data_IF_909200355613
#
_entry.id   IF_909200355613
#
_cell.length_a   1.000
_cell.length_b   1.000
_cell.length_c   1.000
_cell.angle_alpha   90.00
_cell.angle_beta   90.00
_cell.angle_gamma   90.00
#
_symmetry.space_group_name_H-M   'P 1'
#
loop_
_entity.id
_entity.type
_entity.pdbx_description
1 polymer ?
#
# COMPACT_ATOMS: atom_id res chain seq x y z
N UNK A 1 -12.89 30.03 30.16
CA UNK A 1 -11.63 29.67 31.63
C UNK A 1 -10.94 29.12 30.70
N UNK A 2 -9.47 29.12 30.31
CA UNK A 2 -8.96 28.25 29.09
C UNK A 2 -7.80 27.15 30.44
N UNK A 3 -7.41 25.99 30.10
CA UNK A 3 -6.59 24.86 30.66
C UNK A 3 -5.72 25.42 31.73
N UNK A 4 -4.68 26.75 31.48
CA UNK A 4 -4.02 27.25 32.10
C UNK A 4 -4.68 27.61 33.33
N UNK A 5 -5.50 28.69 33.04
CA UNK A 5 -6.39 28.69 34.26
C UNK A 5 -6.92 27.95 35.37
N UNK A 6 -7.27 27.00 34.68
CA UNK A 6 -8.49 25.70 35.63
C UNK A 6 -6.84 25.12 36.40
N UNK A 7 -5.54 24.89 35.75
CA UNK A 7 -4.33 24.18 36.64
C UNK A 7 -3.66 25.34 37.39
N UNK A 8 -3.86 26.76 37.17
CA UNK A 8 -3.32 27.36 38.16
C UNK A 8 -4.37 27.94 39.64
N UNK A 9 -5.92 27.13 39.17
CA UNK A 9 -6.62 27.12 40.17
C UNK A 9 -7.26 25.89 40.81
N UNK A 10 -6.23 25.08 40.09
CA UNK A 10 -6.33 23.58 41.31
C UNK A 10 -4.84 23.58 41.33
N UNK A 11 -4.14 23.51 41.34
CA UNK A 11 -2.54 23.26 41.66
C UNK A 11 -1.64 24.34 42.02
N UNK A 12 -1.87 25.60 42.10
CA UNK A 12 -1.86 26.90 42.42
C UNK A 12 -0.84 27.98 41.12
N UNK A 13 -0.29 29.13 41.18
CA UNK A 13 -0.14 29.62 40.20
C UNK A 13 1.40 28.94 39.48
N UNK A 14 2.02 28.68 40.65
CA UNK A 14 3.66 27.79 40.25
C UNK A 14 3.45 26.50 39.45
N UNK A 15 2.93 25.53 40.30
CA UNK A 15 2.49 24.21 39.99
C UNK A 15 1.72 24.29 38.42
N UNK A 16 0.37 25.07 38.74
CA UNK A 16 -0.27 25.47 37.53
C UNK A 16 0.48 25.48 35.83
N UNK A 17 1.42 26.81 36.17
CA UNK A 17 2.23 26.80 34.55
C UNK A 17 3.30 25.38 35.06
N UNK A 18 3.89 24.97 35.33
CA UNK A 18 4.47 23.59 35.20
C UNK A 18 4.10 22.67 34.69
N UNK A 19 2.25 22.29 35.14
CA UNK A 19 1.94 21.18 34.27
C UNK A 19 1.25 21.41 32.96
N UNK A 20 1.23 22.84 32.85
CA UNK A 20 0.76 23.34 31.40
C UNK A 20 1.82 22.66 30.48
N UNK A 21 3.15 23.31 30.85
CA UNK A 21 3.94 23.05 30.38
C UNK A 21 4.02 21.57 29.90
N UNK A 22 4.23 20.92 30.68
CA UNK A 22 4.34 19.23 30.85
C UNK A 22 2.88 18.85 29.72
N UNK A 23 1.79 19.21 29.78
CA UNK A 23 0.96 18.67 28.85
C UNK A 23 1.08 18.99 27.48
N UNK A 24 1.45 20.58 27.27
CA UNK A 24 2.44 20.94 25.52
C UNK A 24 3.03 20.30 25.15
N UNK A 25 4.14 19.77 26.07
CA UNK A 25 5.31 18.90 25.73
C UNK A 25 4.57 17.60 25.40
N UNK A 26 3.84 16.74 26.28
CA UNK A 26 3.13 15.81 26.18
C UNK A 26 1.86 15.82 24.85
N UNK A 27 1.39 16.70 24.33
CA UNK A 27 0.47 16.93 23.57
C UNK A 27 1.26 16.94 21.93
N UNK A 28 2.45 17.91 22.61
CA UNK A 28 3.64 18.10 21.01
C UNK A 28 4.06 16.34 20.48
N UNK A 29 4.37 15.74 21.75
CA UNK A 29 4.97 14.49 21.47
C UNK A 29 3.88 13.42 20.12
N UNK A 30 2.58 13.77 20.84
CA UNK A 30 1.79 12.44 20.44
C UNK A 30 1.08 13.23 19.21
N UNK A 31 1.40 14.57 18.77
CA UNK A 31 1.39 15.03 17.21
C UNK A 31 2.37 14.91 16.12
N UNK A 32 3.50 14.45 17.03
CA UNK A 32 4.73 14.26 16.40
C UNK A 32 4.82 12.37 15.76
N UNK A 33 4.31 11.81 16.83
CA UNK A 33 4.02 10.15 17.07
C UNK A 33 2.76 9.90 15.69
N UNK A 34 2.14 10.94 15.36
CA UNK A 34 0.72 10.87 14.84
C UNK A 34 1.15 11.21 13.28
N UNK A 35 2.06 12.30 13.29
CA UNK A 35 2.55 12.50 11.79
C UNK A 35 3.44 11.55 11.17
N UNK A 36 4.45 10.86 12.17
CA UNK A 36 5.15 9.76 11.84
C UNK A 36 4.92 8.56 11.34
N UNK A 37 3.88 8.05 12.13
CA UNK A 37 2.80 6.91 11.90
C UNK A 37 2.12 7.45 10.80
N UNK A 38 1.80 8.28 10.00
CA UNK A 38 0.55 8.56 9.42
C UNK A 38 1.57 8.62 7.70
N UNK A 39 2.70 9.40 7.72
CA UNK A 39 3.83 9.14 6.86
C UNK A 39 4.17 7.75 6.73
N UNK A 40 4.83 6.88 7.24
CA UNK A 40 5.02 5.90 7.30
C UNK A 40 4.07 4.86 6.62
N UNK A 41 2.28 5.52 7.11
CA UNK A 41 1.65 4.33 6.55
C UNK A 41 1.14 4.66 5.34
N UNK A 42 1.19 5.52 4.53
CA UNK A 42 1.41 6.41 3.28
C UNK A 42 2.71 5.97 2.43
N UNK A 43 3.49 5.64 3.17
CA UNK A 43 4.69 4.82 2.48
C UNK A 43 4.41 3.33 2.21
N UNK A 44 3.96 3.04 3.01
CA UNK A 44 3.49 1.69 3.16
C UNK A 44 2.44 1.43 1.87
N UNK A 45 1.19 2.45 2.19
CA UNK A 45 0.48 2.00 0.25
C UNK A 45 1.16 2.70 -0.85
N UNK A 46 1.67 3.30 -1.11
CA UNK A 46 3.19 3.56 -1.91
C UNK A 46 3.19 2.02 -2.42
N UNK A 47 4.22 1.94 -1.46
CA UNK A 47 4.80 -0.03 -1.87
C UNK A 47 4.36 -0.62 -1.99
N UNK A 48 2.96 -0.80 -1.39
CA UNK A 48 1.97 -1.91 -1.69
C UNK A 48 1.40 -1.90 -3.15
N UNK A 49 0.83 -0.51 -3.72
CA UNK A 49 0.92 -0.03 -5.11
C UNK A 49 2.17 -0.44 -6.20
N UNK A 50 3.32 -0.29 -5.63
CA UNK A 50 4.64 -0.87 -6.47
C UNK A 50 4.13 -1.95 -6.77
N UNK A 51 4.22 -2.73 -5.99
CA UNK A 51 4.39 -4.34 -5.86
C UNK A 51 3.12 -5.00 -6.72
N UNK A 52 1.94 -4.44 -6.28
CA UNK A 52 0.81 -5.42 -7.10
C UNK A 52 1.14 -4.78 -8.59
N UNK A 53 1.66 -3.38 -9.27
CA UNK A 53 1.94 -3.12 -10.56
C UNK A 53 2.98 -3.96 -11.13
N UNK A 54 3.81 -4.08 -10.46
CA UNK A 54 4.72 -5.60 -10.78
C UNK A 54 4.76 -6.92 -10.93
N UNK A 55 4.28 -7.15 -10.30
CA UNK A 55 2.98 -8.55 -10.00
C UNK A 55 1.93 -8.82 -8.99
N UNK A 56 0.88 -8.69 -10.18
CA UNK A 56 -0.38 -8.37 -9.53
C UNK A 56 -1.50 -10.01 -9.04
N UNK A 57 -0.50 -10.91 -9.05
CA UNK A 57 -0.61 -12.28 -8.41
C UNK A 57 -0.10 -11.83 -7.25
N UNK A 58 1.22 -11.28 -6.85
CA UNK A 58 1.85 -11.49 -5.73
C UNK A 58 2.27 -12.31 -4.99
N UNK A 59 2.22 -13.34 -5.28
CA UNK A 59 2.57 -14.77 -4.67
C UNK A 59 4.08 -14.72 -4.19
N UNK A 60 4.05 -14.92 -2.87
CA UNK A 60 5.60 -14.99 -1.87
C UNK A 60 5.53 -13.67 -1.91
N UNK A 61 5.24 -12.36 -1.86
CA UNK A 61 5.29 -11.31 -1.97
C UNK A 61 4.58 -10.71 -0.53
N UNK A 62 5.48 -10.60 0.65
CA UNK A 62 5.03 -9.91 2.16
C UNK A 62 5.51 -9.20 2.99
N UNK A 63 4.38 -8.16 3.46
CA UNK A 63 4.75 -7.10 4.02
C UNK A 63 4.44 -6.61 5.14
N UNK A 64 5.25 -6.75 5.81
CA UNK A 64 5.82 -6.25 7.59
C UNK A 64 6.02 -5.12 7.73
N UNK A 65 5.61 -4.49 9.25
CA UNK A 65 6.04 -3.35 9.82
C UNK A 65 6.36 -3.65 11.26
N UNK A 66 7.29 -2.63 11.26
CA UNK A 66 8.11 -2.59 12.81
C UNK A 66 8.31 -3.86 12.91
N UNK A 67 9.55 -4.39 12.12
CA UNK A 67 9.79 -5.82 12.63
C UNK A 67 11.38 -5.67 13.35
N UNK A 68 12.12 -6.59 13.60
CA UNK A 68 12.54 -7.18 14.25
C UNK A 68 13.94 -6.96 13.69
N UNK A 69 14.67 -5.56 13.20
CA UNK A 69 15.61 -5.71 12.46
C UNK A 69 16.39 -4.28 13.01
N UNK A 70 17.72 -4.03 12.52
CA UNK A 70 18.17 -2.40 12.41
C UNK A 70 17.88 -1.87 11.44
N UNK A 71 17.06 -2.20 10.16
CA UNK A 71 16.35 -1.73 9.46
C UNK A 71 14.75 -2.13 9.52
N UNK A 72 13.61 -1.28 10.04
CA UNK A 72 12.50 -1.92 10.85
C UNK A 72 11.39 -1.45 10.23
N UNK A 73 11.39 -0.33 9.75
CA UNK A 73 10.05 0.61 10.11
C UNK A 73 9.03 -0.08 8.80
N UNK A 74 9.66 -0.60 7.61
CA UNK A 74 8.99 -1.44 7.15
C UNK A 74 9.76 -2.48 6.00
N UNK A 75 8.68 -4.03 5.86
CA UNK A 75 9.58 -4.64 4.95
C UNK A 75 8.79 -5.50 4.20
N UNK A 76 9.26 -5.62 3.23
CA UNK A 76 8.73 -6.51 2.00
C UNK A 76 10.09 -7.67 1.60
N UNK A 77 9.78 -8.88 2.11
CA UNK A 77 9.88 -10.05 1.39
C UNK A 77 9.59 -10.65 0.42
N UNK A 78 10.38 -10.85 -0.78
CA UNK A 78 10.26 -11.78 -1.90
C UNK A 78 10.62 -13.22 -1.81
N UNK A 79 9.48 -14.18 -1.11
CA UNK A 79 10.18 -15.16 -0.69
C UNK A 79 10.54 -16.41 -1.81
N UNK A 80 10.07 -16.39 -3.11
CA UNK A 80 10.97 -17.26 -4.30
C UNK A 80 12.41 -16.80 -4.67
N UNK A 81 12.52 -15.23 -5.03
CA UNK A 81 14.04 -14.79 -5.28
C UNK A 81 14.51 -14.59 -4.04
N UNK A 82 14.46 -15.28 -2.71
CA UNK A 82 15.31 -15.32 -1.54
C UNK A 82 15.81 -13.60 -1.31
N UNK A 83 14.46 -12.15 -1.55
CA UNK A 83 15.06 -11.06 -1.81
C UNK A 83 14.48 -10.19 -0.44
N UNK A 84 14.92 -9.18 0.09
CA UNK A 84 14.02 -8.71 1.10
C UNK A 84 14.30 -6.61 0.58
N UNK A 85 13.37 -6.46 0.71
CA UNK A 85 13.24 -4.66 0.92
C UNK A 85 13.06 -3.98 1.98
N UNK A 86 14.02 -3.33 3.28
CA UNK A 86 14.04 -3.13 4.34
C UNK A 86 14.01 -1.62 4.00
N UNK A 87 13.44 -0.94 4.74
CA UNK A 87 12.46 0.82 4.54
C UNK A 87 13.16 1.12 6.02
N UNK A 88 14.24 1.98 6.22
CA UNK A 88 13.57 3.05 7.41
C UNK A 88 13.07 4.25 6.82
N UNK A 89 11.89 4.57 7.34
CA UNK A 89 11.36 6.16 7.39
C UNK A 89 11.63 7.24 8.21
N UNK A 90 11.41 8.08 7.76
CA UNK A 90 11.35 9.53 8.76
C UNK A 90 11.30 10.86 8.32
N UNK A 91 10.03 11.33 9.16
CA UNK A 91 9.80 12.64 8.97
C UNK A 91 10.30 13.66 9.73
N UNK A 92 11.51 13.88 9.44
CA UNK A 92 12.35 14.34 10.63
C UNK A 92 13.05 16.32 9.89
N UNK A 93 13.11 17.44 10.19
CA UNK A 93 13.91 18.22 10.07
C UNK A 93 15.42 17.93 9.56
N UNK A 94 16.27 17.09 10.45
CA UNK A 94 17.50 16.76 10.02
C UNK A 94 17.27 15.10 10.54
N UNK A 95 19.05 15.28 9.77
CA UNK A 95 19.41 13.37 9.81
C UNK A 95 20.38 13.21 9.40
N UNK A 96 21.17 12.39 10.05
CA UNK A 96 22.66 12.42 9.46
C UNK A 96 22.91 11.22 9.42
N UNK A 97 24.16 10.27 8.90
CA UNK A 97 24.46 9.09 8.54
C UNK A 97 25.82 8.85 10.40
N UNK A 98 26.14 9.73 10.28
CA UNK A 98 26.77 9.45 11.73
C UNK A 98 26.23 10.46 12.74
N UNK A 99 26.36 10.42 14.51
CA UNK A 99 25.77 11.17 15.57
C UNK A 99 24.64 10.28 16.07
N UNK A 100 24.61 10.94 17.49
CA UNK A 100 23.80 10.32 17.94
C UNK A 100 24.75 8.94 19.42
N UNK A 101 23.58 8.34 19.82
CA UNK A 101 23.94 7.20 20.32
C UNK A 101 24.19 5.87 19.62
N UNK A 102 22.69 5.88 18.74
CA UNK A 102 22.72 4.99 17.89
C UNK A 102 23.15 5.40 16.27
N UNK A 103 24.13 5.09 15.66
CA UNK A 103 23.76 5.68 14.42
C UNK A 103 23.50 4.84 13.07
N UNK A 104 22.77 6.01 12.11
CA UNK A 104 21.91 5.23 11.44
C UNK A 104 23.06 4.72 10.26
N UNK A 105 24.17 4.85 10.61
CA UNK A 105 25.29 4.08 9.42
C UNK A 105 25.38 2.41 10.28
N UNK A 106 25.82 2.79 11.31
CA UNK A 106 25.90 1.25 11.33
C UNK A 106 24.72 0.47 11.61
N UNK A 107 23.54 0.97 11.68
CA UNK A 107 22.27 -0.10 11.57
C UNK A 107 21.98 -0.52 10.24
N UNK A 108 22.28 0.27 9.28
CA UNK A 108 22.55 -0.17 7.68
C UNK A 108 23.68 -0.90 7.79
N UNK A 109 24.50 -1.09 8.20
CA UNK A 109 25.81 -1.83 8.01
C UNK A 109 25.82 -3.14 8.54
N UNK A 110 25.07 -3.11 10.05
CA UNK A 110 24.72 -4.45 10.29
C UNK A 110 23.44 -5.19 9.72
N UNK A 111 22.62 -4.38 9.50
CA UNK A 111 21.64 -5.31 8.51
C UNK A 111 22.27 -5.64 7.45
N UNK A 112 22.74 -5.11 6.24
CA UNK A 112 23.58 -6.03 5.46
C UNK A 112 24.73 -7.11 5.59
N UNK A 113 24.88 -6.98 6.83
CA UNK A 113 26.16 -8.04 6.90
C UNK A 113 24.93 -8.84 7.13
N UNK A 114 24.09 -8.97 8.66
CA UNK A 114 23.05 -10.12 8.69
C UNK A 114 22.78 -10.86 7.68
N UNK A 115 22.01 -10.26 6.48
CA UNK A 115 21.37 -10.30 5.67
C UNK A 115 22.13 -11.10 4.79
N UNK A 116 23.86 -10.54 4.18
CA UNK A 116 24.58 -11.43 4.01
C UNK A 116 24.98 -12.93 4.43
N UNK A 117 25.13 -12.85 5.63
CA UNK A 117 25.18 -14.23 6.30
C UNK A 117 24.37 -15.38 6.47
N UNK A 118 22.64 -14.40 5.98
CA UNK A 118 21.78 -15.16 5.69
C UNK A 118 21.37 -15.85 4.07
N UNK A 119 22.04 -15.25 3.74
CA UNK A 119 22.07 -15.73 2.06
C UNK A 119 20.98 -14.69 1.45
N UNK A 120 20.75 -13.76 1.93
CA UNK A 120 19.23 -12.79 1.51
C UNK A 120 19.59 -11.66 0.55
N UNK A 121 19.37 -11.47 -0.33
CA UNK A 121 19.46 -10.59 -1.34
C UNK A 121 18.79 -9.12 -0.48
N UNK A 122 19.52 -7.93 0.34
CA UNK A 122 18.88 -7.03 0.66
C UNK A 122 18.84 -6.01 -0.07
N UNK A 123 18.05 -5.37 0.12
CA UNK A 123 17.65 -3.90 -0.72
C UNK A 123 16.94 -2.93 0.16
N UNK A 124 18.33 -2.14 1.15
CA UNK A 124 17.90 -1.45 2.01
C UNK A 124 17.73 0.03 1.80
N UNK A 125 16.57 0.87 2.25
CA UNK A 125 16.29 1.70 1.98
C UNK A 125 16.63 2.73 3.15
N UNK A 126 16.38 4.27 2.81
CA UNK A 126 15.80 4.99 3.71
C UNK A 126 15.15 6.21 2.76
N UNK A 127 14.11 6.31 3.52
CA UNK A 127 12.88 7.69 3.22
C UNK A 127 12.39 8.55 4.30
N UNK A 128 12.93 9.79 3.21
CA UNK A 128 12.96 10.84 3.83
C UNK A 128 11.81 11.72 3.17
N UNK A 129 11.45 12.57 4.37
CA UNK A 129 10.25 13.06 4.17
C UNK A 129 10.46 14.83 3.49
N UNK A 130 11.80 15.34 3.63
CA UNK A 130 12.32 16.48 3.16
C UNK A 130 12.95 16.57 2.44
N UNK A 131 13.26 17.64 1.14
CA UNK A 131 13.99 17.22 0.18
C UNK A 131 15.77 17.78 0.71
N UNK A 132 15.52 18.59 1.60
CA UNK A 132 17.09 19.25 2.26
C UNK A 132 17.36 18.33 3.06
N UNK A 133 17.03 17.40 3.54
CA UNK A 133 17.57 16.21 4.34
C UNK A 133 17.87 15.15 3.47
N UNK A 134 16.88 14.76 2.63
CA UNK A 134 17.18 14.36 1.18
C UNK A 134 18.59 14.21 0.52
N UNK A 135 18.51 15.88 0.05
CA UNK A 135 20.26 16.20 -0.19
C UNK A 135 21.26 16.19 0.49
N UNK A 136 21.37 16.46 1.82
CA UNK A 136 22.24 16.01 2.51
C UNK A 136 22.74 14.88 2.85
N UNK A 137 21.75 13.96 3.23
CA UNK A 137 21.84 12.59 3.24
C UNK A 137 22.74 12.02 2.06
N UNK A 138 22.44 12.32 0.46
CA UNK A 138 22.75 11.60 -0.54
C UNK A 138 24.13 12.04 -0.89
N UNK A 139 24.51 13.49 -0.57
CA UNK A 139 25.76 14.13 -0.62
C UNK A 139 26.75 13.51 0.20
N UNK A 140 26.06 13.32 2.02
CA UNK A 140 27.30 12.53 2.52
C UNK A 140 27.21 11.52 2.80
N UNK A 141 26.49 10.70 1.62
CA UNK A 141 26.68 8.97 1.70
C UNK A 141 27.69 8.24 1.71
N UNK A 142 27.69 7.25 3.21
CA UNK A 142 29.25 6.57 2.95
C UNK A 142 29.06 5.64 1.84
N UNK A 143 30.91 5.95 1.53
CA UNK A 143 31.38 5.17 0.04
C UNK A 143 30.86 3.50 0.28
N UNK A 144 30.87 2.67 1.10
CA UNK A 144 30.52 1.49 1.50
C UNK A 144 29.32 1.17 1.44
N UNK A 145 28.28 2.49 1.04
CA UNK A 145 26.81 1.94 1.15
C UNK A 145 26.15 2.45 -0.49
N UNK A 146 27.24 2.36 -1.12
CA UNK A 146 27.37 3.06 -2.39
C UNK A 146 26.19 1.60 -3.54
N UNK A 147 26.47 0.44 -2.50
CA UNK A 147 26.40 -0.44 -4.01
C UNK A 147 25.07 -1.36 -3.06
N UNK A 148 24.62 -1.16 -1.96
CA UNK A 148 23.44 -1.57 -1.45
C UNK A 148 22.18 -0.96 -0.64
N UNK A 149 22.46 0.00 -0.49
CA UNK A 149 21.86 1.14 -0.12
C UNK A 149 21.81 2.38 -1.02
N UNK A 150 19.90 2.53 -0.63
CA UNK A 150 19.29 3.73 -1.63
C UNK A 150 18.53 5.20 -0.84
N UNK A 151 18.55 6.28 -0.76
CA UNK A 151 18.07 7.38 0.33
C UNK A 151 16.46 7.64 -1.01
N UNK A 152 15.59 7.66 -0.53
CA UNK A 152 14.32 7.98 -1.20
C UNK A 152 14.07 9.23 -1.13
N UNK A 153 13.44 9.90 -1.70
CA UNK A 153 12.71 11.21 -1.04
C UNK A 153 11.15 11.16 -1.11
N UNK A 154 10.54 10.88 -0.26
CA UNK A 154 9.21 10.73 -0.65
C UNK A 154 8.17 11.77 0.44
N UNK A 155 7.47 12.81 -0.39
CA UNK A 155 6.80 13.64 0.66
C UNK A 155 6.02 13.22 1.86
N UNK A 156 6.18 14.00 2.74
CA UNK A 156 4.84 13.73 3.73
C UNK A 156 3.13 14.77 3.54
N UNK A 157 2.29 14.07 3.84
CA UNK A 157 0.95 15.07 3.72
C UNK A 157 0.56 14.96 4.94
N UNK A 158 -0.60 15.46 5.35
CA UNK A 158 -1.47 15.27 6.42
C UNK A 158 -2.61 14.72 5.82
N UNK A 159 -2.65 14.15 4.68
CA UNK A 159 -4.14 13.48 4.39
C UNK A 159 -3.76 12.79 2.78
N UNK A 160 -4.41 11.74 2.40
CA UNK A 160 -4.15 11.28 1.28
C UNK A 160 -4.20 11.90 0.22
N UNK A 161 -5.11 12.45 0.22
CA UNK A 161 -5.90 13.62 -1.02
C UNK A 161 -4.61 14.66 -1.14
N UNK A 162 -4.10 14.90 -0.24
CA UNK A 162 -3.22 15.76 -0.40
C UNK A 162 -1.75 15.71 -1.05
N UNK A 163 -1.33 14.24 -0.54
CA UNK A 163 -0.17 13.50 -0.92
C UNK A 163 -0.49 12.94 -2.54
N UNK A 164 -1.41 12.69 -2.83
CA UNK A 164 -1.82 12.65 -4.18
C UNK A 164 -1.84 13.56 -5.13
N UNK A 165 -2.23 14.87 -4.52
CA UNK A 165 -1.92 15.81 -5.62
C UNK A 165 -0.05 15.92 -5.66
N UNK A 166 0.04 16.44 -4.34
CA UNK A 166 1.74 16.83 -4.48
C UNK A 166 2.69 15.99 -4.67
N UNK A 167 2.28 14.89 -4.85
CA UNK A 167 3.35 13.29 -4.74
C UNK A 167 3.05 12.77 -6.13
N UNK A 168 3.65 12.58 -7.08
CA UNK A 168 3.49 12.12 -8.71
C UNK A 168 3.90 10.87 -8.48
N UNK A 169 4.82 10.74 -7.78
CA UNK A 169 5.15 8.90 -7.74
C UNK A 169 3.76 8.06 -7.20
N UNK A 170 3.37 8.44 -6.17
CA UNK A 170 1.60 7.91 -5.28
C UNK A 170 0.94 8.25 -6.61
N UNK A 171 0.77 9.34 -7.14
CA UNK A 171 -0.60 9.10 -7.94
C UNK A 171 0.02 8.28 -9.15
N UNK A 172 1.19 8.27 -9.62
CA UNK A 172 1.52 7.52 -11.20
C UNK A 172 0.89 5.59 -10.32
N UNK A 173 1.54 5.08 -9.51
CA UNK A 173 1.14 4.15 -8.64
C UNK A 173 -0.23 3.48 -8.46
N UNK A 174 -0.83 4.52 -7.69
CA UNK A 174 -2.46 4.52 -8.05
C UNK A 174 -2.92 4.92 -9.21
N UNK A 175 -2.72 5.32 -9.96
CA UNK A 175 -2.98 5.10 -11.09
C UNK A 175 -2.97 4.38 -12.23
N UNK A 176 -1.76 3.31 -12.08
CA UNK A 176 -1.66 1.97 -12.75
C UNK A 176 -2.36 0.93 -12.31
N UNK A 177 -2.68 1.10 -10.95
CA UNK A 177 -3.51 -0.18 -10.26
C UNK A 177 -5.00 -0.15 -10.52
N UNK A 178 -5.54 1.42 -10.50
CA UNK A 178 -6.57 1.85 -10.73
C UNK A 178 -7.64 1.18 -11.81
N UNK A 179 -8.77 0.81 -11.75
CA UNK A 179 -9.09 0.00 -12.73
C UNK A 179 -10.29 0.71 -13.58
N UNK A 180 -10.19 2.19 -12.86
CA UNK A 180 -11.17 3.11 -13.88
C UNK A 180 -9.98 4.10 -14.83
N UNK A 181 -10.72 3.98 -16.07
CA UNK A 181 -9.75 4.73 -17.15
C UNK A 181 -9.62 6.46 -16.29
N UNK A 182 -8.65 7.05 -16.80
CA UNK A 182 -8.09 8.25 -16.33
C UNK A 182 -9.19 9.11 -15.18
N UNK A 183 -8.63 8.23 -13.76
CA UNK A 183 -9.47 7.99 -12.68
C UNK A 183 -8.94 9.82 -11.81
N UNK A 184 -9.92 10.59 -11.42
CA UNK A 184 -10.03 11.42 -11.35
C UNK A 184 -9.46 11.38 -9.66
N UNK A 185 -9.00 12.50 -8.94
CA UNK A 185 -7.93 12.43 -7.62
C UNK A 185 -8.83 12.14 -6.71
N UNK A 186 -10.05 12.51 -6.72
CA UNK A 186 -10.89 11.44 -5.55
C UNK A 186 -11.32 9.92 -5.92
N UNK A 187 -11.35 9.69 -7.03
CA UNK A 187 -11.43 8.29 -7.10
C UNK A 187 -10.07 7.54 -7.06
N UNK A 188 -8.53 8.49 -7.26
CA UNK A 188 -7.05 8.11 -6.26
C UNK A 188 -7.57 7.95 -4.82
N UNK A 189 -8.02 8.93 -4.35
CA UNK A 189 -7.80 8.95 -3.00
C UNK A 189 -8.98 7.73 -2.32
N UNK A 190 -9.98 7.50 -2.79
CA UNK A 190 -10.38 6.39 -2.60
C UNK A 190 -10.16 5.44 -2.68
N UNK A 191 -9.12 4.82 -3.65
CA UNK A 191 -8.00 3.44 -3.76
C UNK A 191 -7.26 3.65 -2.77
N UNK A 192 -6.36 4.52 -2.85
CA UNK A 192 -5.77 4.74 -1.68
C UNK A 192 -5.77 4.64 0.30
N UNK A 193 -7.21 5.24 0.46
CA UNK A 193 -7.92 4.60 1.16
C UNK A 193 -8.58 3.85 1.62
N UNK A 194 -8.77 2.78 0.82
CA UNK A 194 -9.23 1.69 0.71
C UNK A 194 -8.15 0.86 1.32
N UNK A 195 -7.03 0.52 0.24
CA UNK A 195 -5.89 0.47 0.19
C UNK A 195 -5.18 0.63 2.13
N UNK A 196 -4.98 1.84 2.52
CA UNK A 196 -4.82 2.21 3.94
C UNK A 196 -5.28 1.58 4.72
N UNK A 197 -7.24 1.21 4.30
CA UNK A 197 -7.58 0.70 5.01
C UNK A 197 -7.39 -1.15 5.63
N UNK A 198 -7.27 -1.61 4.60
CA UNK A 198 -6.39 -3.03 4.67
C UNK A 198 -5.52 -3.36 5.38
N UNK A 199 -4.23 -2.33 4.50
CA UNK A 199 -3.23 -2.33 5.61
C UNK A 199 -3.10 -2.28 6.99
N UNK A 200 -3.56 -0.86 7.43
CA UNK A 200 -4.23 -0.97 9.21
C UNK A 200 -4.86 -1.61 9.57
N UNK A 201 -5.68 -2.48 9.05
CA UNK A 201 -6.58 -3.56 10.09
C UNK A 201 -6.42 -4.65 9.66
N UNK A 202 -4.84 -5.36 9.45
CA UNK A 202 -4.03 -6.36 9.34
C UNK A 202 -2.89 -6.51 10.26
N UNK A 203 -2.65 -7.74 10.75
CA UNK A 203 -1.62 -8.18 11.50
C UNK A 203 -0.11 -7.37 11.31
N UNK A 204 0.42 -6.59 10.13
CA UNK A 204 1.36 -5.90 9.85
C UNK A 204 2.42 -6.57 10.00
N UNK A 205 2.45 -8.41 10.06
CA UNK A 205 3.39 -9.25 10.32
C UNK A 205 3.70 -10.35 8.51
N UNK A 206 4.10 -10.01 8.18
CA UNK A 206 3.99 -11.12 6.88
C UNK A 206 3.14 -11.40 6.40
N UNK A 207 1.88 -9.80 5.95
CA UNK A 207 1.11 -10.14 5.40
C UNK A 207 1.04 -10.51 3.81
N UNK A 208 0.21 -10.93 3.05
CA UNK A 208 0.34 -11.40 1.94
C UNK A 208 -0.17 -10.13 1.18
N UNK A 209 0.48 -9.61 -0.27
CA UNK A 209 -0.49 -8.85 -1.40
C UNK A 209 -1.22 -9.51 -1.27
N UNK A 210 -1.95 -10.52 -1.90
CA UNK A 210 -3.08 -10.75 -1.89
C UNK A 210 -4.38 -10.64 -0.88
N UNK A 211 -4.17 -10.85 0.13
CA UNK A 211 -4.63 -10.81 1.21
C UNK A 211 -5.13 -9.19 1.70
N UNK A 212 -4.42 -8.13 1.25
CA UNK A 212 -4.22 -6.98 1.07
C UNK A 212 -5.30 -6.49 0.07
N UNK A 213 -4.92 -7.02 -1.30
CA UNK A 213 -5.95 -6.29 -2.67
C UNK A 213 -7.33 -7.03 -1.96
N UNK A 214 -7.23 -8.03 -1.36
CA UNK A 214 -8.43 -8.84 -1.43
C UNK A 214 -9.63 -8.25 -0.36
N UNK A 215 -8.47 -7.73 0.92
CA UNK A 215 -9.49 -6.85 2.02
C UNK A 215 -10.05 -5.37 1.39
N UNK A 216 -9.22 -5.00 0.38
CA UNK A 216 -9.84 -3.70 -0.57
C UNK A 216 -10.85 -3.89 -1.42
N UNK A 217 -10.98 -5.13 -2.27
CA UNK A 217 -11.56 -5.49 -2.95
C UNK A 217 -13.10 -5.87 -2.38
N UNK A 218 -12.98 -5.88 -1.05
CA UNK A 218 -14.35 -6.28 -0.25
C UNK A 218 -14.95 -4.97 -0.30
N UNK A 219 -13.93 -3.79 0.01
CA UNK A 219 -14.79 -2.64 0.22
C UNK A 219 -15.36 -2.03 -0.95
N UNK A 220 -14.84 -2.07 -2.07
CA UNK A 220 -14.93 -1.21 -3.76
C UNK A 220 -14.35 -2.28 -4.71
N UNK A 221 -14.92 -3.47 -5.31
CA UNK A 221 -14.19 -4.28 -6.11
C UNK A 221 -13.97 -3.25 -7.71
N UNK A 222 -14.97 -2.63 -7.85
CA UNK A 222 -14.49 -2.14 -9.50
C UNK A 222 -13.28 -0.87 -9.39
N UNK A 223 -12.61 -0.61 -7.96
CA UNK A 223 -11.66 0.29 -8.41
C UNK A 223 -10.43 0.00 -8.33
N UNK A 224 -9.44 -1.46 -8.27
CA UNK A 224 -8.23 -2.39 -8.55
C UNK A 224 -9.04 -2.78 -9.24
N UNK A 225 -7.64 -2.79 -10.57
CA UNK A 225 -7.37 -4.10 -11.50
C UNK A 225 -7.57 -5.45 -11.37
N UNK A 226 -7.46 -6.04 -11.89
CA UNK A 226 -7.56 -7.50 -11.73
C UNK A 226 -6.62 -7.82 -11.65
N UNK A 227 -6.22 -9.32 -10.91
CA UNK A 227 -4.75 -9.90 -11.40
C UNK A 227 -4.42 -10.61 -12.21
N UNK A 228 -5.16 -10.96 -13.34
CA UNK A 228 -5.41 -11.82 -14.91
C UNK A 228 -6.09 -10.97 -15.56
N UNK A 229 -5.81 -11.55 -17.06
CA UNK A 229 -6.69 -10.96 -18.09
C UNK A 229 -7.28 -12.46 -18.80
N UNK A 230 -7.10 -13.34 -18.74
CA UNK A 230 -7.03 -14.85 -18.72
C UNK A 230 -8.21 -15.44 -18.16
N UNK A 231 -9.37 -15.79 -18.83
CA UNK A 231 -10.54 -16.20 -18.71
C UNK A 231 -10.05 -17.66 -19.02
N UNK A 232 -10.28 -18.03 -18.02
CA UNK A 232 -10.35 -20.08 -18.06
C UNK A 232 -11.20 -20.45 -19.47
N UNK A 233 -10.75 -21.63 -20.06
CA UNK A 233 -10.48 -22.06 -21.40
C UNK A 233 -12.70 -22.90 -21.27
N UNK A 234 -12.47 -23.31 -20.33
CA UNK A 234 -14.03 -23.91 -19.75
C UNK A 234 -15.15 -22.47 -20.02
N UNK A 235 -14.86 -21.58 -19.01
CA UNK A 235 -16.06 -20.04 -19.62
C UNK A 235 -15.65 -19.29 -20.66
N UNK A 236 -14.37 -19.87 -21.46
CA UNK A 236 -14.94 -18.74 -22.87
C UNK A 236 -15.18 -20.02 -23.58
N UNK A 237 -15.01 -21.19 -23.20
CA UNK A 237 -16.00 -21.81 -24.40
C UNK A 237 -17.67 -22.22 -23.96
N UNK A 238 -18.52 -22.01 -22.76
CA UNK A 238 -19.32 -21.65 -22.29
C UNK A 238 -19.87 -20.13 -22.64
N UNK A 239 -19.04 -19.00 -22.94
CA UNK A 239 -19.35 -18.04 -23.57
C UNK A 239 -19.31 -17.91 -25.12
N UNK A 240 -18.93 -19.05 -25.87
CA UNK A 240 -18.38 -19.18 -27.42
C UNK A 240 -20.19 -19.49 -28.01
N UNK A 241 -20.48 -20.91 -26.99
CA UNK A 241 -21.48 -20.94 -27.67
C UNK A 241 -22.52 -20.70 -27.32
N UNK A 242 -22.98 -19.39 -26.79
CA UNK A 242 -24.62 -18.42 -26.51
C UNK A 242 -24.17 -17.56 -27.73
N UNK A 243 -24.84 -17.88 -28.69
CA UNK A 243 -25.20 -17.04 -29.88
C UNK A 243 -25.69 -15.50 -29.33
N UNK A 244 -24.82 -14.56 -30.11
CA UNK A 244 -25.28 -13.52 -29.51
C UNK A 244 -24.11 -12.64 -28.70
N UNK A 245 -23.65 -13.69 -27.93
CA UNK A 245 -22.68 -13.48 -26.90
C UNK A 245 -21.20 -12.88 -26.93
N UNK A 246 -20.81 -11.93 -26.88
CA UNK A 246 -19.22 -11.67 -26.89
C UNK A 246 -18.79 -10.76 -25.26
N UNK A 247 -17.92 -10.84 -25.27
CA UNK A 247 -16.95 -10.37 -24.37
C UNK A 247 -15.79 -10.23 -24.64
N UNK A 248 -15.24 -8.67 -23.94
CA UNK A 248 -13.79 -8.53 -24.11
C UNK A 248 -13.22 -7.96 -22.66
N UNK A 249 -11.99 -8.35 -22.32
CA UNK A 249 -11.13 -8.65 -21.02
C UNK A 249 -10.60 -7.02 -20.60
N UNK A 250 -11.05 -6.63 -19.47
CA UNK A 250 -10.53 -4.88 -19.57
C UNK A 250 -10.27 -4.65 -18.16
N UNK A 251 -9.07 -4.29 -17.95
CA UNK A 251 -8.76 -4.24 -16.92
C UNK A 251 -8.79 -5.08 -15.55
N UNK A 252 -8.91 -6.53 -16.42
CA UNK A 252 -8.68 -7.53 -15.25
C UNK A 252 -10.64 -7.96 -14.89
N UNK A 253 -11.56 -7.32 -15.67
CA UNK A 253 -12.77 -7.69 -15.86
C UNK A 253 -13.42 -8.01 -16.85
N UNK A 254 -14.32 -9.06 -16.68
CA UNK A 254 -15.24 -9.56 -17.94
C UNK A 254 -15.95 -8.01 -18.13
N UNK A 255 -15.72 -7.66 -19.21
CA UNK A 255 -17.03 -6.52 -19.93
C UNK A 255 -17.88 -7.49 -21.10
N UNK A 256 -19.38 -7.63 -21.34
CA UNK A 256 -20.17 -8.51 -21.94
C UNK A 256 -20.99 -7.87 -22.91
N UNK A 257 -21.65 -8.28 -23.72
CA UNK A 257 -22.39 -7.54 -24.60
C UNK A 257 -23.30 -8.94 -25.75
N UNK A 258 -24.44 -8.48 -25.40
CA UNK A 258 -25.35 -9.32 -26.15
C UNK A 258 -26.35 -8.88 -26.76
N UNK A 259 -25.97 -9.18 -28.11
CA UNK A 259 -26.54 -8.58 -29.40
C UNK A 259 -26.13 -7.19 -29.26
N UNK A 260 -27.28 -5.76 -29.56
CA UNK A 260 -27.22 -4.56 -29.28
C UNK A 260 -28.14 -4.23 -28.15
N UNK A 261 -28.51 -5.37 -27.60
CA UNK A 261 -30.16 -4.93 -26.57
C UNK A 261 -29.23 -4.91 -25.29
N UNK A 262 -28.26 -5.83 -24.90
CA UNK A 262 -27.69 -5.97 -23.36
C UNK A 262 -25.91 -5.98 -23.26
N UNK A 263 -25.73 -4.85 -22.41
CA UNK A 263 -24.34 -5.17 -21.93
C UNK A 263 -23.84 -5.02 -20.50
N UNK A 264 -22.90 -5.29 -19.99
CA UNK A 264 -22.45 -4.96 -18.31
C UNK A 264 -20.56 -5.35 -18.59
N UNK A 265 -20.41 -5.79 -17.14
CA UNK A 265 -19.28 -6.34 -16.52
C UNK A 265 -19.77 -7.32 -15.56
N UNK A 266 -18.93 -8.04 -15.33
CA UNK A 266 -19.16 -8.84 -14.06
C UNK A 266 -18.45 -8.49 -13.15
N UNK A 267 -18.87 -8.58 -11.85
CA UNK A 267 -18.78 -7.61 -10.91
C UNK A 267 -17.41 -8.08 -10.40
N UNK A 268 -16.79 -9.49 -10.55
CA UNK A 268 -15.84 -9.82 -9.67
C UNK A 268 -14.89 -10.19 -11.00
N UNK A 269 -13.38 -9.09 -10.33
CA UNK A 269 -12.00 -9.21 -11.04
C UNK A 269 -11.39 -10.81 -11.39
N UNK A 270 -11.08 -10.87 -12.39
CA UNK A 270 -10.07 -11.82 -12.87
C UNK A 270 -8.99 -12.11 -11.66
N UNK A 271 -9.06 -13.90 -10.99
CA UNK A 271 -8.09 -14.09 -10.01
C UNK A 271 -8.76 -13.66 -8.57
N UNK A 272 -9.68 -13.03 -8.34
CA UNK A 272 -10.52 -13.13 -7.45
C UNK A 272 -11.01 -14.22 -6.72
N UNK A 273 -10.68 -14.35 -5.16
CA UNK A 273 -11.84 -15.00 -4.87
C UNK A 273 -13.26 -15.55 -4.96
N UNK A 274 -13.71 -14.32 -5.22
CA UNK A 274 -15.13 -13.46 -5.52
C UNK A 274 -15.54 -14.37 -7.04
N UNK A 275 -14.68 -13.91 -7.64
CA UNK A 275 -14.38 -14.80 -9.41
C UNK A 275 -14.18 -15.99 -9.41
N UNK A 276 -13.26 -16.28 -8.33
CA UNK A 276 -13.46 -18.09 -8.70
C UNK A 276 -14.61 -18.64 -7.84
N UNK A 277 -15.05 -18.19 -6.54
CA UNK A 277 -16.47 -18.85 -6.57
C UNK A 277 -17.48 -18.52 -8.00
N UNK A 278 -17.85 -17.51 -8.16
CA UNK A 278 -18.63 -17.47 -9.24
C UNK A 278 -18.17 -17.72 -10.33
N UNK A 279 -17.38 -17.83 -10.81
CA UNK A 279 -16.64 -18.90 -12.15
C UNK A 279 -17.45 -19.98 -12.25
N UNK A 280 -16.64 -20.99 -10.38
CA UNK A 280 -17.76 -21.95 -9.98
C UNK A 280 -18.98 -22.33 -9.79
N UNK A 281 -19.79 -21.44 -9.47
CA UNK A 281 -21.35 -21.45 -9.87
C UNK A 281 -21.47 -21.51 -11.27
N UNK A 282 -21.31 -20.63 -12.31
CA UNK A 282 -21.48 -20.96 -13.63
C UNK A 282 -21.27 -22.19 -14.09
N UNK A 283 -19.59 -22.64 -13.81
CA UNK A 283 -19.83 -24.52 -13.96
C UNK A 283 -20.27 -25.63 -13.20
N UNK A 284 -20.78 -25.37 -12.49
CA UNK A 284 -21.86 -25.58 -11.83
C UNK A 284 -23.36 -26.05 -12.27
N UNK A 285 -23.91 -24.95 -12.87
CA UNK A 285 -24.84 -24.85 -13.60
C UNK A 285 -24.79 -25.20 -15.03
N UNK A 286 -25.77 -25.67 -15.62
CA UNK A 286 -26.14 -25.80 -16.88
C UNK A 286 -26.50 -25.01 -18.57
N UNK A 287 -25.28 -24.14 -18.35
CA UNK A 287 -25.42 -22.62 -19.36
C UNK A 287 -25.61 -23.01 -20.93
N UNK A 288 -26.80 -23.17 -20.91
CA UNK A 288 -27.01 -23.89 -22.74
C UNK A 288 -27.69 -21.95 -23.89
N UNK A 289 -28.31 -20.76 -22.65
CA UNK A 289 -28.55 -20.08 -23.24
C UNK A 289 -28.05 -18.52 -22.46
N UNK A 290 -28.58 -17.28 -23.42
CA UNK A 290 -27.92 -16.22 -22.58
C UNK A 290 -28.96 -15.67 -21.41
N UNK A 291 -30.13 -16.60 -20.82
CA UNK A 291 -31.07 -16.45 -20.28
C UNK A 291 -30.44 -17.45 -18.59
N UNK A 292 -29.83 -18.45 -18.82
CA UNK A 292 -28.92 -19.21 -17.70
C UNK A 292 -28.13 -18.33 -17.66
N UNK A 293 -27.07 -17.85 -18.08
CA UNK A 293 -26.32 -16.93 -17.84
C UNK A 293 -26.91 -15.35 -17.40
N UNK A 294 -27.32 -15.19 -17.69
CA UNK A 294 -27.80 -13.25 -17.08
C UNK A 294 -28.42 -13.54 -15.71
N UNK A 295 -28.39 -14.19 -14.62
CA UNK A 295 -28.77 -14.61 -13.60
C UNK A 295 -27.55 -14.33 -12.87
N UNK A 296 -25.99 -14.89 -13.68
CA UNK A 296 -25.23 -14.69 -13.14
C UNK A 296 -23.82 -13.14 -13.80
N UNK A 297 -24.56 -12.49 -14.12
CA UNK A 297 -24.28 -11.56 -15.00
C UNK A 297 -24.72 -10.13 -14.36
N UNK A 298 -25.69 -10.26 -13.88
CA UNK A 298 -26.64 -9.04 -12.72
C UNK A 298 -25.93 -9.36 -11.18
N UNK A 299 -25.37 -10.05 -11.02
CA UNK A 299 -24.93 -10.22 -9.58
C UNK A 299 -23.94 -9.50 -8.92
#
# INVERSE_FOLDING_TARGET
>A
MFILDILKLVFGEENGAAHFKYLRNKNEGGKNNAKGNTFENFFAVFVIAQFFNQNADGEGTLFSSQVIAFVDDFVVKQVKENTEYCFQIKDVVELYWQGGKHELRDDFRNQNEISSKLGVTSNLRLVVSKKSVYDHLVANMPEEFSSFVKVIHFESASSMNNLIRTNPMMREELTKMCALSNPSIDKLETLGTILLGSWDASNKVDVPLGLLIDGSCRSNPHYIKGRSNVVSRKLSDIFKSIVGFSYRVENGFIKWEYYDTDSGVVQYAIGSSGFEQWENDVFNNEIKSFEDLESFLSA
#
